data_IF_001335795202
#
_entry.id   IF_001335795202
#
_cell.length_a   1.000
_cell.length_b   1.000
_cell.length_c   1.000
_cell.angle_alpha   90.00
_cell.angle_beta   90.00
_cell.angle_gamma   90.00
#
_symmetry.space_group_name_H-M   'P 1'
#
loop_
_entity.id
_entity.type
_entity.pdbx_description
1 polymer ?
#
# COMPACT_ATOMS: atom_id res chain seq x y z
N UNK A 1 51.65 -40.89 45.45
CA UNK A 1 51.98 -39.59 44.04
C UNK A 1 50.47 -38.89 44.08
N UNK A 2 50.65 -37.77 45.04
CA UNK A 2 49.05 -37.50 45.32
C UNK A 2 49.23 -36.19 44.02
N UNK A 3 48.49 -36.24 42.61
CA UNK A 3 48.13 -34.78 42.01
C UNK A 3 46.77 -34.21 42.18
N UNK A 4 47.03 -33.44 43.23
CA UNK A 4 46.06 -32.71 43.37
C UNK A 4 45.34 -31.44 41.90
N UNK A 5 44.55 -31.35 41.31
CA UNK A 5 44.02 -30.70 40.18
C UNK A 5 43.66 -29.29 40.90
N UNK A 6 44.20 -28.44 41.04
CA UNK A 6 43.73 -26.78 41.65
C UNK A 6 43.10 -26.77 40.14
N UNK A 7 41.30 -26.46 40.52
CA UNK A 7 40.40 -25.89 39.60
C UNK A 7 40.74 -24.35 40.04
N UNK A 8 41.42 -23.36 39.73
CA UNK A 8 41.78 -22.24 39.48
C UNK A 8 39.99 -21.78 38.40
N UNK A 9 39.11 -21.21 39.35
CA UNK A 9 38.04 -20.45 38.86
C UNK A 9 38.73 -19.00 38.74
N UNK A 10 38.60 -18.60 37.45
CA UNK A 10 38.96 -17.18 36.95
C UNK A 10 37.62 -16.41 37.92
N UNK A 11 37.72 -15.02 38.58
CA UNK A 11 36.46 -14.10 38.76
C UNK A 11 36.25 -13.69 37.50
N UNK A 12 34.82 -14.08 37.30
CA UNK A 12 33.85 -14.12 36.29
C UNK A 12 34.21 -12.08 36.64
N UNK A 13 34.25 -11.46 35.65
CA UNK A 13 33.77 -9.84 35.76
C UNK A 13 32.41 -9.84 35.97
N UNK A 14 31.83 -9.13 37.12
CA UNK A 14 30.23 -9.23 36.94
C UNK A 14 29.98 -8.26 35.97
N UNK A 15 29.08 -8.52 35.36
CA UNK A 15 28.05 -8.16 34.47
C UNK A 15 27.02 -8.41 34.84
N UNK A 16 25.84 -7.81 35.06
CA UNK A 16 24.90 -7.68 35.78
C UNK A 16 24.02 -9.34 34.98
N UNK A 17 23.73 -10.37 35.09
CA UNK A 17 23.33 -11.15 34.47
C UNK A 17 21.75 -11.20 34.50
N UNK A 18 21.14 -10.76 33.62
CA UNK A 18 19.71 -10.35 33.33
C UNK A 18 18.75 -11.48 33.13
N UNK A 19 18.25 -12.06 34.21
CA UNK A 19 17.20 -13.17 33.98
C UNK A 19 16.13 -12.48 33.15
N UNK A 20 16.43 -13.18 32.08
CA UNK A 20 15.08 -13.15 30.52
C UNK A 20 13.87 -13.39 31.33
N UNK A 21 13.43 -14.85 32.44
CA UNK A 21 12.54 -14.85 32.96
C UNK A 21 11.94 -13.74 33.79
N UNK A 22 12.53 -13.23 34.55
CA UNK A 22 12.07 -12.09 35.67
C UNK A 22 11.78 -10.70 34.58
N UNK A 23 12.37 -10.32 33.69
CA UNK A 23 12.10 -9.88 32.75
C UNK A 23 10.79 -9.81 31.90
N UNK A 24 10.57 -10.86 31.66
CA UNK A 24 9.15 -11.06 31.03
C UNK A 24 7.65 -10.98 32.39
N UNK A 25 8.10 -11.52 32.98
CA UNK A 25 7.10 -11.24 34.56
C UNK A 25 7.04 -10.15 34.72
N UNK A 26 8.27 -8.91 35.03
CA UNK A 26 7.64 -7.85 34.48
C UNK A 26 6.99 -7.23 33.72
N UNK A 27 7.46 -7.06 32.62
CA UNK A 27 6.46 -6.86 31.41
C UNK A 27 5.28 -7.54 31.74
N UNK A 28 4.81 -8.30 32.17
CA UNK A 28 3.50 -9.53 32.56
C UNK A 28 2.69 -8.26 33.29
N UNK A 29 3.22 -8.09 34.33
CA UNK A 29 2.79 -7.70 35.65
C UNK A 29 2.64 -5.87 35.29
N UNK A 30 3.26 -5.41 33.94
CA UNK A 30 3.06 -3.47 33.52
C UNK A 30 2.07 -4.12 32.12
N UNK A 31 1.38 -5.10 31.85
CA UNK A 31 0.16 -5.22 30.32
C UNK A 31 -0.58 -3.95 30.03
N UNK A 32 -1.14 -3.71 31.97
CA UNK A 32 -2.58 -2.42 31.61
C UNK A 32 -1.27 -1.35 30.75
N UNK A 33 -0.24 -0.88 31.28
CA UNK A 33 0.22 0.05 30.49
C UNK A 33 0.50 -0.04 29.17
N UNK A 34 1.49 -1.46 29.52
CA UNK A 34 1.31 -1.51 27.80
C UNK A 34 0.03 -1.05 26.69
N UNK A 35 -1.05 -1.78 27.18
CA UNK A 35 -2.43 -2.26 26.37
C UNK A 35 -2.74 -0.39 26.48
N UNK A 36 -2.40 0.28 27.50
CA UNK A 36 -3.09 1.44 27.22
C UNK A 36 -2.07 2.75 25.90
N UNK A 37 -0.57 2.57 26.00
CA UNK A 37 0.41 2.94 25.04
C UNK A 37 -0.12 2.83 23.78
N UNK A 38 -0.22 1.41 23.66
CA UNK A 38 -0.68 0.38 22.54
C UNK A 38 -2.02 1.27 21.59
N UNK A 39 -3.03 1.27 22.56
CA UNK A 39 -3.99 1.98 22.16
C UNK A 39 -4.40 3.59 22.06
N UNK A 40 -3.29 3.99 22.60
CA UNK A 40 -2.98 5.43 21.94
C UNK A 40 -2.26 5.61 20.77
N UNK A 41 -1.66 4.78 20.42
CA UNK A 41 -0.79 4.96 18.90
C UNK A 41 -1.34 4.36 18.29
N UNK A 42 -2.11 3.17 18.07
CA UNK A 42 -3.62 2.88 17.47
C UNK A 42 -4.29 4.71 17.09
N UNK A 43 -4.87 5.01 18.30
CA UNK A 43 -5.61 6.38 18.12
C UNK A 43 -4.78 7.35 17.13
N UNK A 44 -3.94 7.53 17.57
CA UNK A 44 -2.66 8.75 16.48
C UNK A 44 -2.41 8.08 14.97
N UNK A 45 -2.62 6.77 14.93
CA UNK A 45 -2.38 6.55 13.41
C UNK A 45 -3.68 6.68 12.83
N UNK A 46 -4.85 6.07 13.49
CA UNK A 46 -6.26 7.12 12.72
C UNK A 46 -6.52 8.12 12.34
N UNK A 47 -5.79 8.82 13.58
CA UNK A 47 -6.48 10.33 13.34
C UNK A 47 -5.33 10.82 12.35
N UNK A 48 -4.17 10.85 12.22
CA UNK A 48 -2.98 10.74 10.99
C UNK A 48 -3.47 10.34 9.80
N UNK A 49 -3.94 9.24 9.87
CA UNK A 49 -4.29 8.55 7.99
C UNK A 49 -5.37 9.04 7.78
N UNK A 50 -6.07 9.82 8.53
CA UNK A 50 -8.17 10.43 8.28
C UNK A 50 -7.65 12.15 8.01
N UNK A 51 -6.61 12.71 8.47
CA UNK A 51 -6.69 14.06 8.83
C UNK A 51 -5.37 14.20 7.70
N UNK A 52 -4.46 13.82 7.58
CA UNK A 52 -3.16 14.01 6.76
C UNK A 52 -3.31 13.35 5.91
N UNK A 53 -4.03 12.54 5.30
CA UNK A 53 -3.53 11.65 4.11
C UNK A 53 -4.66 12.17 2.92
N UNK A 54 -4.40 12.80 2.49
CA UNK A 54 -5.26 13.22 0.91
C UNK A 54 -5.79 11.71 0.06
N UNK A 55 -6.94 11.75 0.07
CA UNK A 55 -7.63 10.23 -0.54
C UNK A 55 -7.26 10.51 -2.26
N UNK A 56 -7.11 9.79 -2.86
CA UNK A 56 -6.85 9.30 -3.80
C UNK A 56 -7.41 8.26 -4.39
N UNK A 57 -8.64 8.34 -5.64
CA UNK A 57 -9.55 7.15 -6.19
C UNK A 57 -8.50 6.81 -7.65
N UNK A 58 -8.70 5.57 -7.39
CA UNK A 58 -8.27 4.70 -8.96
C UNK A 58 -8.78 3.87 -9.64
N UNK A 59 -9.15 4.28 -10.62
CA UNK A 59 -10.08 3.50 -11.98
C UNK A 59 -9.30 2.60 -12.86
N UNK A 60 -9.41 1.46 -13.05
CA UNK A 60 -9.41 0.27 -13.54
C UNK A 60 -9.85 0.14 -14.58
N UNK A 61 -9.12 0.08 -15.80
CA UNK A 61 -9.94 -0.86 -17.00
C UNK A 61 -8.54 -1.77 -17.33
N UNK A 62 -9.75 -2.70 -17.70
CA UNK A 62 -8.88 -4.07 -18.78
C UNK A 62 -9.14 -4.35 -19.91
N UNK A 63 -8.00 -3.99 -20.99
CA UNK A 63 -8.23 -4.66 -22.49
C UNK A 63 -7.30 -5.89 -23.02
N UNK A 64 -8.18 -6.17 -23.56
CA UNK A 64 -7.46 -7.29 -24.65
C UNK A 64 -6.70 -7.29 -26.04
N UNK A 65 -5.48 -7.30 -26.19
CA UNK A 65 -4.98 -6.91 -27.30
C UNK A 65 -5.18 -8.29 -28.21
N UNK A 66 -5.78 -8.12 -29.61
CA UNK A 66 -5.83 -9.33 -30.52
C UNK A 66 -5.61 -8.47 -31.84
N UNK A 67 -4.54 -9.46 -32.93
CA UNK A 67 -4.39 -9.27 -33.96
C UNK A 67 -5.29 -10.14 -34.48
N UNK A 68 -6.17 -9.91 -35.63
CA UNK A 68 -6.75 -10.41 -36.20
C UNK A 68 -6.73 -10.45 -37.73
N UNK A 69 -6.13 -11.60 -38.47
CA UNK A 69 -5.70 -11.62 -39.67
C UNK A 69 -7.09 -11.50 -40.52
N UNK A 70 -7.15 -10.92 -41.36
CA UNK A 70 -8.12 -11.18 -42.31
C UNK A 70 -8.12 -12.87 -42.97
N UNK A 71 -9.14 -13.52 -42.55
CA UNK A 71 -9.21 -14.96 -43.17
C UNK A 71 -9.32 -15.46 -44.90
N UNK A 72 -9.58 -13.98 -44.94
CA UNK A 72 -9.53 -14.42 -46.51
C UNK A 72 -8.09 -13.93 -47.54
N UNK A 73 -7.21 -12.95 -46.60
CA UNK A 73 -6.08 -13.26 -47.05
C UNK A 73 -4.93 -13.97 -47.68
N UNK A 74 -4.92 -14.65 -45.99
CA UNK A 74 -4.12 -15.65 -45.16
C UNK A 74 -4.54 -17.09 -45.42
N UNK A 75 -4.95 -17.93 -46.35
CA UNK A 75 -5.54 -19.40 -46.20
C UNK A 75 -4.80 -19.84 -45.41
N UNK A 76 -3.58 -19.97 -45.22
CA UNK A 76 -2.52 -20.89 -44.29
C UNK A 76 -1.57 -20.35 -43.27
N UNK A 77 -1.75 -19.17 -43.03
CA UNK A 77 -1.08 -18.57 -41.75
C UNK A 77 -1.92 -18.82 -40.13
N UNK A 78 -0.80 -19.80 -39.50
CA UNK A 78 -1.58 -20.26 -38.37
C UNK A 78 -2.02 -19.21 -37.07
N UNK A 79 -2.91 -19.74 -36.21
CA UNK A 79 -3.45 -18.80 -35.07
C UNK A 79 -2.24 -18.81 -34.22
N UNK A 80 -0.77 -19.19 -34.40
CA UNK A 80 0.70 -18.96 -33.21
C UNK A 80 1.20 -17.94 -34.28
N UNK A 81 0.60 -17.30 -35.08
CA UNK A 81 1.75 -15.56 -35.83
C UNK A 81 0.62 -14.62 -34.79
N UNK A 82 -0.44 -14.99 -34.85
CA UNK A 82 -1.64 -14.18 -34.30
C UNK A 82 -1.24 -13.59 -32.88
N UNK A 83 -1.00 -14.90 -32.21
CA UNK A 83 -0.33 -15.00 -30.83
C UNK A 83 0.44 -14.34 -30.30
N UNK A 84 1.79 -15.00 -31.65
CA UNK A 84 3.18 -14.19 -31.07
C UNK A 84 3.16 -12.76 -31.77
N UNK A 85 2.10 -11.77 -32.35
CA UNK A 85 2.17 -10.35 -32.12
C UNK A 85 1.77 -10.29 -31.05
N UNK A 86 0.12 -10.83 -31.11
CA UNK A 86 -0.65 -9.90 -29.56
C UNK A 86 0.69 -9.95 -28.19
N UNK A 87 1.13 -11.04 -28.02
CA UNK A 87 2.17 -11.07 -27.00
C UNK A 87 3.13 -10.05 -27.37
N UNK A 88 3.53 -9.84 -28.50
CA UNK A 88 4.61 -8.63 -28.65
C UNK A 88 4.23 -7.62 -28.44
N UNK A 89 2.76 -6.99 -29.19
CA UNK A 89 1.89 -5.78 -28.51
C UNK A 89 1.60 -5.55 -26.97
N UNK A 90 1.31 -7.06 -26.15
CA UNK A 90 0.91 -6.62 -25.05
C UNK A 90 2.43 -6.19 -24.13
N UNK A 91 3.55 -7.11 -24.52
CA UNK A 91 4.84 -6.28 -24.38
C UNK A 91 5.44 -4.92 -24.32
N UNK A 92 4.84 -4.48 -25.43
CA UNK A 92 5.19 -2.98 -25.95
C UNK A 92 4.26 -2.20 -24.98
N UNK A 93 2.99 -2.43 -24.66
CA UNK A 93 1.57 -1.27 -23.99
C UNK A 93 2.18 -0.54 -23.40
N UNK A 94 2.86 -1.15 -22.28
CA UNK A 94 3.28 -0.40 -21.44
C UNK A 94 4.25 1.16 -21.53
N UNK A 95 4.98 0.87 -22.15
CA UNK A 95 5.54 1.91 -22.92
C UNK A 95 4.99 2.99 -23.79
N UNK A 96 3.56 2.19 -24.81
CA UNK A 96 2.86 3.00 -25.95
C UNK A 96 1.53 3.55 -24.74
N UNK A 97 1.07 3.26 -23.68
CA UNK A 97 0.11 3.73 -23.42
C UNK A 97 0.93 4.79 -21.97
N UNK A 98 1.97 4.64 -21.47
CA UNK A 98 2.67 5.31 -20.62
C UNK A 98 3.28 6.24 -21.50
N UNK A 99 3.15 6.37 -22.98
CA UNK A 99 3.51 7.61 -23.87
C UNK A 99 3.16 8.91 -23.59
N UNK A 100 3.99 9.92 -23.93
CA UNK A 100 3.21 11.37 -24.20
C UNK A 100 1.84 11.25 -25.06
N UNK A 101 2.25 10.78 -26.33
CA UNK A 101 0.99 10.39 -27.53
C UNK A 101 0.07 10.44 -27.06
N UNK A 102 -0.27 9.50 -25.95
CA UNK A 102 -1.44 8.37 -26.21
C UNK A 102 -2.13 9.19 -24.44
N UNK A 103 -1.34 10.20 -23.59
CA UNK A 103 -1.54 10.93 -22.80
C UNK A 103 -2.43 11.96 -23.51
N UNK A 104 -1.56 12.79 -24.66
CA UNK A 104 -2.07 13.63 -25.43
C UNK A 104 -3.56 13.18 -25.86
N UNK A 105 -3.55 12.67 -26.83
CA UNK A 105 -4.70 12.34 -27.59
C UNK A 105 -6.21 11.80 -26.29
N UNK A 106 -5.48 11.32 -25.37
CA UNK A 106 -6.69 10.80 -24.24
C UNK A 106 -7.36 12.52 -23.60
N UNK A 107 -6.24 13.42 -23.55
CA UNK A 107 -6.33 15.01 -22.62
C UNK A 107 -7.42 15.39 -23.90
N UNK A 108 -7.08 15.53 -25.33
CA UNK A 108 -7.88 15.99 -26.12
C UNK A 108 -8.83 15.19 -26.50
N UNK A 109 -9.34 14.23 -26.33
CA UNK A 109 -10.42 13.83 -26.11
C UNK A 109 -11.58 13.90 -25.18
N UNK A 110 -10.52 14.01 -23.84
CA UNK A 110 -11.63 14.28 -22.42
C UNK A 110 -11.66 16.11 -22.75
N UNK A 111 -10.99 16.75 -23.31
CA UNK A 111 -11.30 18.70 -23.03
C UNK A 111 -12.30 18.71 -24.45
N UNK A 112 -12.34 17.92 -25.58
CA UNK A 112 -13.22 17.85 -26.38
C UNK A 112 -14.69 17.27 -26.48
N UNK A 113 -15.13 16.22 -25.82
CA UNK A 113 -16.09 15.36 -25.35
C UNK A 113 -16.73 15.47 -24.00
N UNK A 114 -17.60 16.21 -23.81
CA UNK A 114 -18.27 15.99 -22.08
C UNK A 114 -18.91 15.13 -22.23
N UNK A 115 -19.14 13.87 -23.41
CA UNK A 115 -19.79 12.18 -23.43
C UNK A 115 -19.18 11.60 -21.99
N UNK A 116 -17.46 11.37 -21.91
CA UNK A 116 -16.68 10.60 -21.44
C UNK A 116 -16.66 11.16 -19.38
N UNK A 117 -17.44 11.60 -18.87
CA UNK A 117 -17.48 12.20 -17.92
C UNK A 117 -19.01 11.93 -17.40
N UNK A 118 -19.64 12.19 -18.30
CA UNK A 118 -21.31 11.23 -18.29
C UNK A 118 -21.46 9.77 -18.35
N UNK A 119 -20.54 9.26 -19.29
CA UNK A 119 -20.70 8.32 -19.25
C UNK A 119 -19.86 7.34 -18.03
N UNK A 120 -19.34 8.05 -16.93
CA UNK A 120 -18.43 7.53 -16.16
C UNK A 120 -19.54 7.65 -14.81
N UNK A 121 -20.38 8.51 -14.86
CA UNK A 121 -21.39 8.55 -13.97
C UNK A 121 -22.38 7.33 -14.16
N UNK A 122 -22.26 6.78 -15.14
CA UNK A 122 -23.47 5.24 -15.58
C UNK A 122 -24.93 5.72 -14.91
N UNK A 123 -25.59 7.15 -14.91
CA UNK A 123 -26.70 6.93 -14.87
C UNK A 123 -26.75 7.45 -12.95
N UNK A 124 -25.30 7.51 -12.18
CA UNK A 124 -25.44 8.10 -10.68
C UNK A 124 -25.18 9.18 -10.78
N UNK A 125 -25.78 10.56 -10.75
CA UNK A 125 -25.79 11.29 -10.23
C UNK A 125 -25.50 11.92 -9.07
N UNK A 126 -25.63 11.22 -7.60
CA UNK A 126 -25.25 11.37 -6.43
C UNK A 126 -24.31 12.81 -6.70
N UNK A 127 -23.98 13.51 -6.29
CA UNK A 127 -22.61 14.40 -5.82
C UNK A 127 -22.57 15.23 -7.00
N UNK A 128 -22.75 14.86 -8.39
CA UNK A 128 -22.51 15.04 -9.36
C UNK A 128 -23.37 16.48 -10.11
N UNK A 129 -22.95 17.74 -9.57
CA UNK A 129 -23.83 18.76 -10.38
C UNK A 129 -23.47 19.01 -11.41
N UNK A 130 -22.29 19.08 -11.86
CA UNK A 130 -21.76 19.60 -13.50
C UNK A 130 -22.56 19.41 -14.42
N UNK A 131 -22.35 20.16 -15.61
CA UNK A 131 -22.99 19.77 -16.86
C UNK A 131 -22.00 20.42 -18.12
N UNK A 132 -21.07 20.39 -17.67
CA UNK A 132 -19.79 19.95 -19.01
C UNK A 132 -18.16 19.69 -18.05
N UNK A 133 -17.54 18.96 -18.56
CA UNK A 133 -16.25 18.94 -18.60
C UNK A 133 -15.47 20.12 -17.71
N UNK A 134 -15.44 20.66 -18.70
CA UNK A 134 -14.55 22.67 -18.54
C UNK A 134 -15.67 23.01 -16.74
N UNK A 135 -16.68 22.81 -16.77
CA UNK A 135 -17.14 23.49 -15.55
C UNK A 135 -17.03 22.82 -14.57
N UNK A 136 -16.86 21.22 -14.35
CA UNK A 136 -16.35 20.48 -13.20
C UNK A 136 -14.71 20.94 -13.29
N UNK A 137 -14.35 20.72 -14.04
CA UNK A 137 -12.29 21.06 -14.15
C UNK A 137 -12.10 22.51 -13.36
N UNK A 138 -13.10 23.93 -13.57
CA UNK A 138 -12.70 24.71 -13.26
C UNK A 138 -13.00 24.44 -11.76
N UNK A 139 -14.29 24.30 -11.25
CA UNK A 139 -14.84 24.18 -9.98
C UNK A 139 -13.99 23.32 -8.85
N UNK A 140 -13.69 22.17 -9.46
CA UNK A 140 -12.84 21.43 -8.60
C UNK A 140 -11.03 21.36 -8.25
N UNK A 141 -10.14 22.33 -9.60
CA UNK A 141 -9.20 22.17 -10.21
C UNK A 141 -8.77 23.38 -10.42
N UNK A 142 -9.48 24.26 -10.88
CA UNK A 142 -9.61 25.30 -11.12
C UNK A 142 -8.35 25.95 -12.15
N UNK A 143 -8.89 24.65 -13.20
CA UNK A 143 -8.22 24.76 -14.73
C UNK A 143 -9.23 24.66 -15.58
N UNK A 144 -9.24 25.26 -16.75
CA UNK A 144 -10.06 24.53 -18.21
C UNK A 144 -10.35 23.50 -18.60
N UNK A 145 -8.87 23.08 -18.89
CA UNK A 145 -8.28 21.54 -19.59
C UNK A 145 -7.22 20.55 -18.67
N UNK A 146 -7.45 19.83 -18.97
CA UNK A 146 -6.41 18.82 -18.40
C UNK A 146 -5.40 18.44 -19.74
N UNK A 147 -4.48 18.73 -19.10
CA UNK A 147 -3.07 18.27 -19.82
C UNK A 147 -2.63 16.69 -20.01
N UNK A 148 -1.79 16.64 -20.71
CA UNK A 148 -1.30 14.99 -21.26
C UNK A 148 -0.41 14.69 -19.84
N UNK A 149 0.77 16.10 -19.29
CA UNK A 149 1.08 15.45 -18.15
C UNK A 149 0.75 15.06 -17.05
N UNK A 150 -0.52 15.66 -16.47
CA UNK A 150 -1.34 15.15 -15.53
C UNK A 150 -2.12 14.14 -15.53
N UNK A 151 -2.34 13.54 -16.76
CA UNK A 151 -2.91 12.13 -17.27
C UNK A 151 -1.95 11.09 -17.11
N UNK A 152 -0.18 11.45 -17.37
CA UNK A 152 0.93 10.95 -17.43
C UNK A 152 0.94 10.47 -16.23
N UNK A 153 1.21 11.31 -15.47
CA UNK A 153 1.34 10.81 -13.74
C UNK A 153 0.05 10.06 -13.33
N UNK A 154 -1.08 10.52 -13.57
CA UNK A 154 -2.16 9.46 -13.03
C UNK A 154 -2.13 8.15 -13.80
N UNK A 155 -1.68 7.79 -14.49
CA UNK A 155 -1.72 6.25 -15.54
C UNK A 155 -0.50 5.48 -14.64
N UNK A 156 -1.08 4.25 -14.54
CA UNK A 156 -0.15 2.96 -14.62
C UNK A 156 -0.51 1.80 -15.25
N UNK A 157 0.07 0.90 -16.33
CA UNK A 157 0.25 0.01 -17.26
C UNK A 157 0.49 -0.77 -16.63
N UNK A 158 -0.35 -2.02 -16.74
CA UNK A 158 0.55 -2.96 -16.40
C UNK A 158 0.17 -4.50 -17.34
N UNK A 159 0.95 -5.19 -17.96
CA UNK A 159 0.65 -5.86 -19.29
C UNK A 159 0.78 -7.47 -19.07
N UNK A 160 -0.60 -8.42 -19.00
CA UNK A 160 -0.51 -9.73 -18.44
C UNK A 160 -0.37 -10.38 -19.81
N UNK A 161 1.00 -10.50 -20.01
CA UNK A 161 1.44 -11.60 -21.84
C UNK A 161 0.79 -12.68 -21.32
N UNK A 162 0.47 -13.50 -20.41
CA UNK A 162 -0.10 -14.24 -20.65
C UNK A 162 -1.63 -14.28 -20.99
N UNK A 163 -2.50 -13.78 -20.98
CA UNK A 163 -3.48 -13.01 -21.13
C UNK A 163 -3.43 -12.47 -22.37
N UNK A 164 -2.34 -11.86 -23.30
CA UNK A 164 -2.87 -10.58 -24.22
C UNK A 164 -3.60 -9.54 -23.60
N UNK A 165 -3.80 -9.27 -21.92
CA UNK A 165 -4.56 -8.05 -21.98
C UNK A 165 -3.67 -7.27 -20.67
N UNK A 166 -4.08 -5.75 -21.27
CA UNK A 166 -3.62 -4.97 -20.25
C UNK A 166 -4.30 -4.25 -19.66
N UNK A 167 -3.62 -3.69 -18.53
CA UNK A 167 -4.75 -3.13 -17.58
C UNK A 167 -4.04 -1.85 -17.31
N UNK A 168 -5.20 -0.78 -17.14
CA UNK A 168 -4.60 0.75 -17.59
C UNK A 168 -5.36 1.04 -15.63
N UNK A 169 -4.52 1.47 -15.54
CA UNK A 169 -5.01 2.41 -13.94
C UNK A 169 -4.62 3.57 -13.66
N UNK A 170 -5.87 4.02 -13.55
CA UNK A 170 -5.77 5.84 -13.58
C UNK A 170 -6.24 5.97 -11.85
N UNK A 171 -5.03 6.66 -11.54
CA UNK A 171 -5.14 7.50 -9.55
C UNK A 171 -5.06 8.62 -9.87
N UNK A 172 -6.08 9.46 -9.71
CA UNK A 172 -6.66 11.11 -9.23
C UNK A 172 -7.22 11.30 -8.14
N UNK A 173 -6.78 12.53 -7.46
CA UNK A 173 -7.59 13.13 -6.02
C UNK A 173 -9.18 12.82 -6.03
N UNK A 174 -9.52 12.75 -7.20
CA UNK A 174 -11.42 12.92 -8.02
C UNK A 174 -11.56 11.60 -8.15
N UNK A 175 -12.77 10.81 -7.48
CA UNK A 175 -13.10 9.95 -8.19
C UNK A 175 -13.88 9.89 -10.19
N UNK A 176 -14.32 11.22 -10.15
CA UNK A 176 -15.23 11.04 -11.39
C UNK A 176 -13.85 11.28 -12.45
N UNK A 177 -12.96 12.42 -11.87
CA UNK A 177 -11.84 12.17 -13.15
C UNK A 177 -11.18 11.45 -13.16
N UNK A 178 -10.73 10.23 -12.27
CA UNK A 178 -10.14 9.11 -13.00
C UNK A 178 -11.16 8.20 -13.55
N UNK A 179 -12.27 8.05 -13.07
CA UNK A 179 -13.11 7.42 -14.01
C UNK A 179 -13.18 7.83 -15.68
N UNK A 180 -13.42 9.52 -15.97
CA UNK A 180 -13.54 10.12 -17.25
C UNK A 180 -12.56 9.88 -17.86
N UNK A 181 -11.00 9.89 -17.28
CA UNK A 181 -9.62 9.42 -18.01
C UNK A 181 -9.99 8.15 -18.22
N UNK A 182 -10.51 6.86 -17.74
CA UNK A 182 -10.66 5.81 -18.03
C UNK A 182 -11.23 5.34 -19.14
N UNK A 183 -12.34 5.87 -19.35
CA UNK A 183 -13.73 5.48 -20.20
C UNK A 183 -12.91 6.62 -21.43
N UNK A 184 -12.13 7.69 -21.66
CA UNK A 184 -11.67 8.01 -22.91
C UNK A 184 -10.24 7.72 -23.04
N UNK A 185 -9.39 7.03 -22.31
CA UNK A 185 -8.33 6.33 -22.39
C UNK A 185 -9.00 4.80 -23.58
N UNK A 186 -9.80 3.79 -22.51
CA UNK A 186 -10.61 3.45 -23.51
C UNK A 186 -11.04 3.29 -24.61
N UNK A 187 -11.19 4.43 -25.24
CA UNK A 187 -11.98 4.78 -26.47
C UNK A 187 -10.85 5.26 -27.62
N UNK A 188 -9.37 5.51 -26.95
CA UNK A 188 -8.36 6.04 -27.62
C UNK A 188 -7.13 4.48 -27.87
N UNK A 189 -7.67 3.44 -27.05
CA UNK A 189 -6.39 2.61 -27.30
C UNK A 189 -6.66 2.34 -28.67
N UNK A 190 -7.49 1.88 -29.08
CA UNK A 190 -7.40 0.91 -30.46
C UNK A 190 -7.17 1.95 -31.84
N UNK A 191 -6.82 3.31 -31.76
CA UNK A 191 -7.16 4.12 -32.49
C UNK A 191 -5.55 4.66 -32.69
N UNK A 192 -5.02 4.74 -31.21
CA UNK A 192 -3.59 4.58 -30.83
C UNK A 192 -2.34 3.69 -31.54
N UNK A 193 -3.23 3.01 -31.17
CA UNK A 193 -2.44 1.29 -31.77
C UNK A 193 -2.47 1.18 -33.25
N UNK A 194 -3.70 1.25 -33.48
CA UNK A 194 -3.49 1.40 -35.34
C UNK A 194 -2.78 2.12 -35.91
N UNK A 195 -2.57 3.72 -35.52
CA UNK A 195 -1.60 4.82 -35.66
C UNK A 195 -0.55 4.61 -35.67
N UNK A 196 0.49 3.87 -34.46
CA UNK A 196 1.43 3.10 -34.35
C UNK A 196 2.02 2.34 -35.03
N UNK A 197 1.03 1.11 -35.21
CA UNK A 197 1.60 -0.12 -36.10
C UNK A 197 1.14 0.28 -37.23
N UNK A 198 0.57 1.30 -38.13
CA UNK A 198 -0.17 1.30 -39.25
C UNK A 198 -0.52 0.18 -40.00
N UNK A 199 -1.15 -0.52 -39.32
CA UNK A 199 -2.51 -1.66 -39.03
C UNK A 199 -3.58 -2.28 -38.92
N UNK A 200 -4.60 -2.20 -39.77
CA UNK A 200 -6.09 -2.29 -39.25
C UNK A 200 -6.56 -3.75 -38.70
N UNK A 201 -5.75 -4.59 -38.70
CA UNK A 201 -5.57 -6.06 -38.32
C UNK A 201 -5.60 -5.99 -36.22
N UNK A 202 -5.50 -4.75 -35.82
CA UNK A 202 -5.26 -4.98 -34.79
C UNK A 202 -6.66 -4.50 -34.19
N UNK A 203 -7.17 -5.40 -32.83
CA UNK A 203 -8.13 -4.85 -32.59
C UNK A 203 -8.12 -4.77 -30.86
N UNK A 204 -9.16 -3.86 -30.35
CA UNK A 204 -8.89 -3.96 -28.65
C UNK A 204 -10.56 -4.42 -28.51
N UNK A 205 -10.28 -5.05 -27.17
CA UNK A 205 -11.58 -5.13 -26.60
C UNK A 205 -11.93 -5.21 -25.10
N UNK A 206 -12.49 -4.36 -24.60
CA UNK A 206 -12.35 -4.04 -23.26
C UNK A 206 -13.29 -5.23 -22.79
N UNK A 207 -12.59 -5.50 -21.93
CA UNK A 207 -13.09 -6.85 -20.72
C UNK A 207 -13.78 -6.43 -19.52
N UNK A 208 -13.40 -5.30 -18.86
CA UNK A 208 -13.46 -4.67 -17.87
C UNK A 208 -13.38 -3.28 -18.41
N UNK A 209 -14.68 -2.58 -17.97
CA UNK A 209 -14.51 -1.26 -18.14
C UNK A 209 -14.48 -0.51 -16.82
N UNK A 210 -13.73 0.70 -16.78
CA UNK A 210 -13.33 1.74 -15.32
C UNK A 210 -14.80 2.10 -14.96
N UNK A 211 -14.91 1.48 -13.58
CA UNK A 211 -15.98 2.14 -12.63
C UNK A 211 -15.36 2.94 -11.96
N UNK A 212 -16.88 4.04 -11.52
CA UNK A 212 -16.42 4.87 -10.44
C UNK A 212 -16.12 3.96 -9.49
N UNK A 213 -14.71 5.09 -8.76
CA UNK A 213 -14.18 4.09 -7.35
C UNK A 213 -15.04 4.61 -6.11
N UNK A 214 -15.73 3.53 -5.57
CA UNK A 214 -16.53 3.79 -4.27
C UNK A 214 -15.89 4.75 -2.90
N UNK A 215 -14.44 4.06 -3.17
CA UNK A 215 -14.04 4.22 -1.99
C UNK A 215 -12.18 5.03 -2.19
N UNK A 216 -11.36 5.36 -1.66
CA UNK A 216 -9.97 5.81 -1.86
C UNK A 216 -9.39 4.61 -1.74
N UNK A 217 -8.70 4.46 -2.56
CA UNK A 217 -7.34 3.61 -3.17
C UNK A 217 -6.59 3.62 -1.97
N UNK A 218 -5.90 4.98 -1.81
CA UNK A 218 -4.90 4.62 -0.44
C UNK A 218 -5.26 4.77 0.56
N UNK A 219 -6.16 4.84 1.23
CA UNK A 219 -6.63 5.02 2.61
C UNK A 219 -6.97 3.73 3.19
N UNK A 220 -5.89 3.28 3.82
CA UNK A 220 -6.15 1.87 5.01
C UNK A 220 -6.34 2.23 6.12
N UNK A 221 -7.26 2.54 6.80
CA UNK A 221 -7.16 3.30 8.13
C UNK A 221 -6.85 1.74 8.84
N UNK A 222 -7.11 0.55 8.77
CA UNK A 222 -7.31 -0.58 9.37
C UNK A 222 -5.54 -1.33 9.76
N UNK A 223 -5.34 -1.26 8.22
CA UNK A 223 -3.55 -1.50 8.14
C UNK A 223 -2.31 -0.63 8.75
N UNK A 224 -3.33 0.37 9.07
CA UNK A 224 -1.85 2.05 9.29
C UNK A 224 -2.49 1.76 11.00
N UNK A 225 -3.55 1.33 11.65
CA UNK A 225 -3.80 1.26 13.25
C UNK A 225 -3.20 0.19 13.55
N UNK A 226 -2.89 -1.38 12.84
CA UNK A 226 -1.91 -1.99 12.97
C UNK A 226 -0.44 -2.08 12.89
N UNK A 227 -0.03 -1.06 11.90
CA UNK A 227 1.39 -1.00 12.09
C UNK A 227 1.40 0.25 13.22
N UNK A 228 0.68 0.71 13.74
CA UNK A 228 0.72 1.58 14.89
C UNK A 228 0.64 0.79 16.18
N UNK A 229 -0.08 -0.19 16.34
CA UNK A 229 -0.11 -0.58 17.09
C UNK A 229 1.20 -1.71 17.48
N UNK A 230 2.04 -2.50 16.26
CA UNK A 230 3.34 -2.72 16.56
C UNK A 230 4.68 -1.78 17.17
N UNK A 231 3.85 -0.48 16.29
CA UNK A 231 5.15 0.46 16.83
C UNK A 231 5.29 1.03 18.00
N UNK A 232 3.85 1.11 18.60
CA UNK A 232 3.40 0.80 20.01
C UNK A 232 4.14 0.43 20.90
N UNK A 233 3.61 -1.10 20.60
CA UNK A 233 4.14 -2.05 21.44
C UNK A 233 5.68 -2.59 21.60
N UNK A 234 6.77 -2.61 20.06
CA UNK A 234 8.10 -2.57 20.66
C UNK A 234 8.17 -1.28 21.44
N UNK A 235 8.02 0.03 21.01
CA UNK A 235 8.36 1.22 21.86
C UNK A 235 8.26 1.11 23.31
N UNK A 236 7.05 0.74 23.68
CA UNK A 236 7.04 0.70 25.39
C UNK A 236 7.52 -0.48 25.68
N UNK A 237 7.75 -1.64 24.92
CA UNK A 237 8.43 -3.03 25.73
C UNK A 237 10.00 -2.31 25.42
N UNK A 238 10.31 -1.26 24.81
CA UNK A 238 11.87 -1.28 24.99
C UNK A 238 12.25 0.05 26.31
N UNK A 239 11.04 0.89 26.42
CA UNK A 239 10.77 1.91 27.52
C UNK A 239 11.20 0.85 28.81
N UNK A 240 9.91 0.01 28.96
CA UNK A 240 10.06 -1.11 30.08
C UNK A 240 10.96 -1.82 30.46
N UNK A 241 11.69 -2.34 29.34
CA UNK A 241 12.75 -3.24 29.25
C UNK A 241 14.32 -1.95 30.30
N UNK A 242 14.33 -0.77 29.37
CA UNK A 242 15.47 -0.09 29.79
C UNK A 242 15.11 0.40 31.11
N UNK A 243 13.85 1.09 31.48
CA UNK A 243 13.56 1.02 32.95
C UNK A 243 14.05 -0.18 34.18
N UNK A 244 13.58 -1.43 33.37
CA UNK A 244 14.00 -2.58 34.43
C UNK A 244 15.38 -3.02 34.40
N UNK A 245 16.11 -2.56 33.42
CA UNK A 245 17.97 -2.83 33.25
C UNK A 245 18.13 -1.60 34.24
N UNK A 246 17.46 -0.57 34.05
CA UNK A 246 18.54 0.88 34.98
C UNK A 246 18.02 1.23 36.71
N UNK A 247 16.78 0.00 36.67
CA UNK A 247 16.20 0.26 38.02
C UNK A 247 16.96 -0.59 39.07
N UNK A 248 18.16 0.20 40.07
CA UNK A 248 18.79 -0.31 40.60
C UNK A 248 18.59 -1.39 41.98
N UNK A 249 17.13 -1.10 42.35
CA UNK A 249 16.37 -1.37 43.58
C UNK A 249 16.57 -3.28 43.80
N UNK A 250 17.22 -3.59 45.29
CA UNK A 250 16.94 -5.20 45.24
C UNK A 250 15.74 -5.76 45.46
N UNK A 251 15.67 -6.52 44.73
CA UNK A 251 13.87 -7.00 44.31
C UNK A 251 13.67 -8.65 44.99
N UNK A 252 15.06 -9.75 45.05
CA UNK A 252 15.56 -10.71 45.72
C UNK A 252 16.33 -10.87 46.76
N UNK A 253 16.50 -11.86 47.50
CA UNK A 253 16.82 -11.85 48.79
C UNK A 253 18.23 -12.25 48.15
N UNK A 254 18.52 -13.12 47.11
CA UNK A 254 19.38 -13.62 46.37
C UNK A 254 20.36 -12.38 46.11
N UNK A 255 20.11 -11.35 45.75
CA UNK A 255 20.67 -9.74 45.56
C UNK A 255 21.75 -9.39 46.30
N UNK A 256 20.92 -9.47 47.51
CA UNK A 256 21.68 -8.90 48.84
C UNK A 256 23.08 -9.75 48.92
N UNK A 257 22.82 -11.40 49.08
CA UNK A 257 23.92 -12.26 48.89
C UNK A 257 24.89 -11.92 47.53
N UNK A 258 24.66 -11.49 46.59
CA UNK A 258 25.12 -11.53 45.14
C UNK A 258 26.13 -9.92 45.59
N UNK A 259 25.24 -9.17 46.01
CA UNK A 259 26.66 -7.77 45.98
C UNK A 259 26.72 -7.27 47.09
N UNK A 260 26.34 -7.56 48.61
CA UNK A 260 26.24 -7.44 49.81
C UNK A 260 27.57 -8.12 49.91
N UNK A 261 27.55 -9.62 49.91
CA UNK A 261 28.02 -10.51 49.97
C UNK A 261 27.86 -11.04 52.01
N UNK A 262 26.72 -10.99 51.82
CA UNK A 262 26.50 -11.08 53.47
C UNK A 262 24.83 -12.20 53.27
N UNK A 263 25.24 -13.38 53.78
CA UNK A 263 24.20 -14.14 54.06
C UNK A 263 23.05 -13.51 54.64
N UNK A 264 21.61 -13.86 53.97
CA UNK A 264 20.62 -13.56 54.38
C UNK A 264 19.61 -14.21 55.32
N UNK A 265 19.82 -14.02 57.04
CA UNK A 265 19.47 -14.58 58.09
C UNK A 265 18.04 -14.89 58.16
N UNK A 266 16.88 -14.27 57.56
CA UNK A 266 15.97 -14.38 57.60
C UNK A 266 15.06 -13.07 56.80
N UNK A 267 13.90 -13.65 55.98
CA UNK A 267 12.96 -12.96 55.34
C UNK A 267 11.49 -12.52 56.11
N UNK A 268 11.08 -11.15 56.35
CA UNK A 268 10.02 -10.79 56.85
C UNK A 268 8.78 -11.61 55.69
N UNK A 269 7.89 -12.02 56.16
CA UNK A 269 7.00 -11.99 55.02
C UNK A 269 5.70 -10.75 54.61
N UNK A 270 5.64 -10.18 54.06
CA UNK A 270 5.05 -8.93 53.77
C UNK A 270 3.30 -9.72 54.33
N UNK A 271 2.75 -9.19 55.43
CA UNK A 271 0.96 -9.14 56.19
C UNK A 271 0.36 -8.12 54.77
N UNK A 272 -0.29 -9.24 53.98
CA UNK A 272 -1.34 -8.84 53.78
C UNK A 272 -2.73 -8.00 54.41
N UNK A 273 -2.87 -7.08 54.74
CA UNK A 273 -4.05 -6.37 54.89
C UNK A 273 -5.36 -6.82 54.47
N UNK A 274 -5.86 -7.89 55.23
CA UNK A 274 -7.42 -8.04 54.14
C UNK A 274 -8.15 -6.91 54.59
N UNK A 275 -8.91 -5.79 53.82
CA UNK A 275 -9.33 -4.98 54.16
C UNK A 275 -10.66 -5.27 53.22
#
# INVERSE_FOLDING_TARGET
MDSTSTNTSTPNKGGREIDVRDAIGYLICKLWIIALVVLCFMIIMFLYTRFMITPVYTTTSTNIINNKNDPDKYQNQTITSDLSVSIQLTKMSEKIFSGDKFCALVAEKLNTNDQYILAALEGNTEGFSYKTFEEFLISEFNAKEIGARTIQSSISVEADVDACAVTLSFTTPNKYLSAAISYAANDSIQEHLQAIIKAESVFTGVVEEGRLATAPSNIHPLRNMMLGAVVGFVLICAILLAIYVFDDKIKVPDDIEKYLKMSVLGEIPEIEEEV
#
